data_IF_083232671090
#
_entry.id   IF_083232671090
#
_cell.length_a   1.000
_cell.length_b   1.000
_cell.length_c   1.000
_cell.angle_alpha   90.00
_cell.angle_beta   90.00
_cell.angle_gamma   90.00
#
_symmetry.space_group_name_H-M   'P 1'
#
loop_
_entity.id
_entity.type
_entity.pdbx_description
1 polymer ?
#
# COMPACT_ATOMS: atom_id res chain seq x y z
N UNK A 1 21.42 3.24 -1.45
CA UNK A 1 20.44 3.33 -1.47
C UNK A 1 19.32 2.36 -0.95
N UNK A 2 18.72 2.82 -0.49
CA UNK A 2 17.93 1.64 0.53
C UNK A 2 17.25 0.70 -0.30
N UNK A 3 17.63 -0.87 -0.82
CA UNK A 3 16.70 -1.29 -1.69
C UNK A 3 15.60 -2.31 -1.15
N UNK A 4 15.12 -1.44 0.04
CA UNK A 4 14.20 -2.15 0.84
C UNK A 4 12.51 -2.35 0.47
N UNK A 5 12.06 -1.29 -0.33
CA UNK A 5 10.95 -0.89 -1.09
C UNK A 5 11.19 -2.70 -2.14
N UNK A 6 11.69 -2.53 -2.98
CA UNK A 6 12.01 -3.07 -3.79
C UNK A 6 12.18 -5.24 -3.01
N UNK A 7 13.11 -4.94 -2.32
CA UNK A 7 13.53 -6.57 -1.37
C UNK A 7 11.90 -6.43 -0.82
N UNK A 8 11.17 -5.74 -0.19
CA UNK A 8 10.02 -6.04 0.30
C UNK A 8 8.44 -6.37 -0.78
N UNK A 9 8.57 -5.66 -1.86
CA UNK A 9 8.04 -5.78 -3.07
C UNK A 9 8.12 -7.64 -3.26
N UNK A 10 9.37 -7.57 -3.80
CA UNK A 10 9.93 -9.50 -4.47
C UNK A 10 9.17 -10.03 -3.42
N UNK A 11 9.37 -9.87 -2.18
CA UNK A 11 9.34 -11.07 -1.18
C UNK A 11 7.73 -11.01 -0.54
N UNK A 12 6.94 -10.13 -0.76
CA UNK A 12 5.82 -10.13 -0.85
C UNK A 12 5.04 -10.90 -2.07
N UNK A 13 5.58 -10.63 -3.56
CA UNK A 13 5.32 -11.41 -4.41
C UNK A 13 5.42 -12.73 -4.51
N UNK A 14 6.37 -13.16 -3.92
CA UNK A 14 6.77 -14.54 -3.80
C UNK A 14 6.06 -15.65 -3.24
N UNK A 15 5.85 -14.80 -2.26
CA UNK A 15 5.24 -15.45 -0.50
C UNK A 15 3.49 -15.54 -1.04
N UNK A 16 2.95 -14.37 -2.03
CA UNK A 16 1.93 -14.80 -2.06
C UNK A 16 1.81 -15.62 -3.28
N UNK A 17 2.92 -15.53 -4.16
CA UNK A 17 2.73 -16.58 -5.70
C UNK A 17 2.63 -18.20 -4.68
N UNK A 18 3.61 -18.54 -3.90
CA UNK A 18 3.89 -19.59 -3.01
C UNK A 18 2.60 -20.29 -2.31
N UNK A 19 1.53 -18.95 -1.31
CA UNK A 19 1.00 -19.32 -0.53
C UNK A 19 -0.74 -19.63 -1.44
N UNK A 20 -0.88 -19.17 -2.95
CA UNK A 20 -1.76 -19.45 -3.42
C UNK A 20 -1.78 -21.06 -3.92
N UNK A 21 -0.54 -21.20 -4.27
CA UNK A 21 -0.24 -22.86 -5.03
C UNK A 21 -0.99 -23.84 -3.84
N UNK A 22 -0.24 -23.39 -2.47
CA UNK A 22 -0.88 -24.72 -1.14
C UNK A 22 -2.40 -24.33 -0.70
N UNK A 23 -2.67 -22.89 -0.71
CA UNK A 23 -4.06 -23.02 0.04
C UNK A 23 -5.24 -23.07 -1.06
N UNK A 24 -5.08 -22.81 -2.25
CA UNK A 24 -6.24 -22.66 -3.22
C UNK A 24 -6.96 -21.31 -3.18
N UNK A 25 -6.91 -20.54 -2.07
CA UNK A 25 -7.92 -19.87 -1.72
C UNK A 25 -6.89 -18.36 -1.89
N UNK A 26 -7.81 -17.34 -2.59
CA UNK A 26 -7.22 -15.64 -2.63
C UNK A 26 -6.81 -15.29 -1.51
N UNK A 27 -5.78 -15.09 -0.64
CA UNK A 27 -5.59 -14.35 0.36
C UNK A 27 -4.19 -13.76 0.15
N UNK A 28 -4.14 -12.32 0.52
CA UNK A 28 -3.02 -11.70 0.01
C UNK A 28 -2.01 -11.48 1.40
N UNK A 29 -1.06 -11.77 1.97
CA UNK A 29 0.09 -11.89 2.60
C UNK A 29 0.82 -11.08 2.82
N UNK A 30 0.68 -10.08 3.75
CA UNK A 30 1.29 -8.53 3.60
C UNK A 30 2.63 -9.22 4.70
N UNK A 31 3.88 -8.80 4.16
CA UNK A 31 5.53 -9.09 5.04
C UNK A 31 5.58 -7.89 6.12
N UNK A 32 5.68 -8.32 7.29
CA UNK A 32 5.54 -7.69 8.58
C UNK A 32 7.22 -7.73 8.81
N UNK A 33 7.91 -6.72 8.95
CA UNK A 33 9.39 -6.83 9.43
C UNK A 33 9.40 -6.41 10.91
N UNK A 34 9.38 -7.40 11.87
CA UNK A 34 9.50 -7.07 13.46
C UNK A 34 11.37 -7.00 13.93
N UNK A 35 11.86 -6.29 15.36
CA UNK A 35 13.02 -6.38 16.05
C UNK A 35 13.63 -6.30 14.96
N UNK A 36 13.93 -4.56 14.34
CA UNK A 36 14.53 -3.80 14.00
C UNK A 36 16.15 -3.31 14.74
N UNK A 37 16.88 -3.25 14.09
CA UNK A 37 17.93 -3.10 15.22
C UNK A 37 17.69 -1.75 15.75
N UNK A 38 18.93 -1.17 17.14
CA UNK A 38 18.41 0.01 17.32
C UNK A 38 19.16 0.95 16.25
N UNK A 39 19.98 0.76 15.02
CA UNK A 39 19.90 1.65 14.08
C UNK A 39 18.93 2.19 13.19
N UNK A 40 17.89 1.26 13.46
CA UNK A 40 16.82 1.78 13.00
C UNK A 40 16.06 2.24 13.78
N UNK A 41 16.35 3.09 15.35
CA UNK A 41 15.61 3.50 15.77
C UNK A 41 15.41 4.76 16.14
N UNK A 42 14.60 5.72 16.15
CA UNK A 42 14.62 6.70 16.03
C UNK A 42 13.37 7.55 16.97
N UNK A 43 13.82 8.62 17.40
CA UNK A 43 12.38 9.63 17.83
C UNK A 43 11.73 10.61 16.96
N UNK A 44 10.37 10.48 17.12
CA UNK A 44 9.81 10.87 16.51
C UNK A 44 9.59 12.63 15.88
N UNK A 45 10.58 12.94 17.32
CA UNK A 45 10.65 14.58 16.83
C UNK A 45 11.49 14.96 16.10
N UNK A 46 13.01 13.61 15.51
CA UNK A 46 13.63 13.39 14.96
C UNK A 46 14.03 13.44 13.72
N UNK A 47 12.54 13.28 13.40
CA UNK A 47 12.57 12.99 11.67
C UNK A 47 12.34 14.53 10.90
N UNK A 48 13.05 14.35 9.80
CA UNK A 48 13.28 15.31 8.99
C UNK A 48 12.87 14.69 7.62
N UNK A 49 13.10 15.51 6.40
CA UNK A 49 12.85 15.27 5.21
C UNK A 49 13.74 14.28 4.46
N UNK A 50 14.99 14.31 5.25
CA UNK A 50 15.88 13.64 4.50
C UNK A 50 15.44 11.65 4.86
N UNK A 51 14.87 11.50 5.79
CA UNK A 51 14.63 10.49 6.25
C UNK A 51 13.19 9.65 5.48
N UNK A 52 13.09 10.23 4.85
CA UNK A 52 12.15 9.70 3.78
C UNK A 52 12.21 8.87 2.77
N UNK A 53 11.43 7.85 3.56
CA UNK A 53 11.54 6.62 2.24
C UNK A 53 12.91 5.67 3.34
N UNK A 54 13.11 6.01 4.55
CA UNK A 54 14.08 4.69 5.27
C UNK A 54 12.60 3.93 5.85
N UNK A 55 13.25 3.08 6.49
CA UNK A 55 12.57 2.33 7.58
C UNK A 55 13.18 2.62 9.15
N UNK A 56 11.93 3.24 9.71
CA UNK A 56 12.59 3.05 11.44
C UNK A 56 11.76 2.38 12.37
N UNK A 57 12.34 2.32 13.50
CA UNK A 57 11.46 1.61 14.51
C UNK A 57 11.08 3.11 15.73
N UNK A 58 9.99 3.44 16.41
CA UNK A 58 10.06 4.40 17.65
C UNK A 58 8.78 3.72 19.03
N UNK A 59 8.91 4.02 19.88
CA UNK A 59 8.33 4.29 20.71
C UNK A 59 7.54 5.23 21.18
N UNK A 60 5.93 4.96 21.05
CA UNK A 60 4.88 6.61 21.37
C UNK A 60 3.79 5.63 22.09
N UNK A 61 3.53 6.37 22.63
CA UNK A 61 2.07 6.32 23.18
C UNK A 61 0.75 6.75 22.38
N UNK A 62 -0.43 6.07 22.12
CA UNK A 62 -1.65 6.07 21.07
C UNK A 62 -2.49 6.78 21.87
N UNK A 63 -2.80 8.14 21.80
CA UNK A 63 -3.66 9.32 22.05
C UNK A 63 -5.06 8.98 21.43
N UNK A 64 -5.38 8.80 20.51
CA UNK A 64 -5.96 8.73 19.58
C UNK A 64 -6.66 7.38 18.26
N UNK A 65 -7.67 6.79 18.56
CA UNK A 65 -8.26 5.88 17.42
C UNK A 65 -9.15 6.16 16.65
N UNK A 66 -8.89 6.64 15.22
CA UNK A 66 -10.16 6.68 14.24
C UNK A 66 -10.46 5.83 13.61
N UNK A 67 -12.53 5.34 13.54
CA UNK A 67 -13.08 4.69 13.09
C UNK A 67 -12.06 3.67 12.01
N UNK A 68 -12.38 2.62 11.78
CA UNK A 68 -11.90 1.60 10.60
C UNK A 68 -12.97 2.63 9.20
N UNK A 69 -11.74 2.86 8.61
CA UNK A 69 -11.96 3.60 7.00
C UNK A 69 -11.62 2.40 5.65
N UNK A 70 -12.47 2.04 5.16
CA UNK A 70 -12.28 1.51 3.58
C UNK A 70 -11.45 2.94 2.93
N UNK A 71 -10.33 2.33 2.31
CA UNK A 71 -9.70 2.88 1.65
C UNK A 71 -10.16 2.40 -0.34
N UNK A 72 -10.48 2.88 -1.62
CA UNK A 72 -10.38 2.35 -2.41
C UNK A 72 -9.03 2.57 -3.27
N UNK A 73 -8.45 1.30 -3.39
CA UNK A 73 -7.00 0.80 -4.13
C UNK A 73 -7.10 1.20 -5.59
N UNK A 74 -8.60 0.39 -6.28
CA UNK A 74 -8.75 0.72 -7.68
C UNK A 74 -9.81 0.64 -7.84
N UNK A 75 -10.32 1.92 -8.89
CA UNK A 75 -11.34 2.23 -9.13
C UNK A 75 -12.07 1.14 -10.81
N UNK A 76 -12.73 1.18 -10.77
CA UNK A 76 -13.38 1.01 -12.04
C UNK A 76 -14.33 1.97 -12.78
N UNK A 77 -14.12 2.21 -14.16
CA UNK A 77 -15.26 3.47 -14.34
C UNK A 77 -15.94 3.05 -15.84
N UNK A 78 -17.25 2.77 -15.52
CA UNK A 78 -18.11 2.26 -17.05
C UNK A 78 -18.39 3.42 -17.62
N UNK A 79 -18.18 3.57 -19.20
CA UNK A 79 -18.93 4.64 -19.77
C UNK A 79 -20.22 4.60 -19.64
N UNK A 80 -20.86 5.90 -19.43
CA UNK A 80 -22.53 5.67 -19.78
C UNK A 80 -23.15 5.99 -20.73
N UNK A 81 -22.39 6.36 -21.37
CA UNK A 81 -23.25 6.11 -22.94
C UNK A 81 -23.71 5.36 -23.53
N UNK A 82 -24.80 5.14 -23.87
CA UNK A 82 -25.49 3.86 -25.12
C UNK A 82 -24.55 3.84 -26.15
N UNK A 83 -24.61 2.21 -25.84
CA UNK A 83 -23.17 1.04 -26.42
C UNK A 83 -21.78 1.52 -26.45
N UNK A 84 -21.48 1.93 -25.30
CA UNK A 84 -19.78 2.29 -24.90
C UNK A 84 -19.69 1.35 -23.70
N UNK A 85 -19.08 0.36 -24.13
CA UNK A 85 -18.71 -1.24 -23.61
C UNK A 85 -17.01 -0.57 -22.71
N UNK A 86 -16.33 -0.02 -22.65
CA UNK A 86 -15.53 0.47 -22.14
C UNK A 86 -15.35 0.24 -20.71
N UNK A 87 -14.35 -0.19 -19.97
CA UNK A 87 -14.12 0.18 -18.64
C UNK A 87 -12.69 0.51 -18.58
N UNK A 88 -12.63 1.50 -17.88
CA UNK A 88 -11.01 2.35 -17.70
C UNK A 88 -11.17 2.37 -15.69
N UNK A 89 -9.60 1.51 -15.80
CA UNK A 89 -9.29 1.17 -14.44
C UNK A 89 -7.98 2.13 -13.65
N UNK A 90 -9.12 2.78 -12.87
CA UNK A 90 -7.41 3.84 -12.00
C UNK A 90 -6.90 3.09 -10.69
N UNK A 91 -5.67 3.44 -10.87
CA UNK A 91 -5.17 2.54 -9.42
C UNK A 91 -4.97 3.74 -8.27
N UNK A 92 -5.94 3.36 -7.21
CA UNK A 92 -5.65 5.03 -6.54
C UNK A 92 -4.94 5.08 -5.28
N UNK A 93 -3.83 5.67 -5.45
CA UNK A 93 -2.68 5.16 -4.68
C UNK A 93 -2.66 6.11 -3.62
N UNK A 94 -3.62 7.42 -2.73
CA UNK A 94 -3.41 7.65 -2.04
C UNK A 94 -4.78 7.58 -0.91
N UNK A 95 -5.07 7.58 0.38
CA UNK A 95 -5.97 7.62 0.85
C UNK A 95 -6.78 8.57 0.96
N UNK A 96 -7.85 8.40 0.00
CA UNK A 96 -9.01 9.16 -0.25
C UNK A 96 -9.24 9.79 -1.35
N UNK A 97 -8.00 9.05 -2.38
CA UNK A 97 -8.11 9.96 -3.88
C UNK A 97 -9.37 9.35 -4.66
N UNK A 98 -9.84 10.35 -5.04
CA UNK A 98 -11.07 9.97 -5.82
C UNK A 98 -10.97 10.81 -7.84
N UNK A 99 -9.85 9.92 -8.08
CA UNK A 99 -9.80 10.70 -9.39
C UNK A 99 -10.03 10.16 -10.20
N UNK A 100 -11.14 10.49 -11.25
CA UNK A 100 -12.12 9.83 -12.16
C UNK A 100 -11.38 10.02 -13.55
N UNK A 101 -11.77 9.16 -14.28
CA UNK A 101 -11.12 9.90 -16.18
C UNK A 101 -11.96 10.65 -16.70
N UNK A 102 -11.24 11.60 -17.13
CA UNK A 102 -11.58 12.96 -18.01
C UNK A 102 -12.76 12.52 -19.15
N UNK A 103 -12.14 12.21 -19.70
CA UNK A 103 -12.77 11.79 -21.04
C UNK A 103 -13.01 9.90 -21.39
N UNK A 104 -14.29 9.28 -21.63
CA UNK A 104 -13.66 8.01 -22.65
C UNK A 104 -13.09 8.23 -23.79
N UNK A 105 -12.14 7.01 -23.98
CA UNK A 105 -11.45 6.82 -25.23
C UNK A 105 -12.20 6.65 -25.87
#
# INVERSE_FOLDING_TARGET
MDNLDRFMTVAEQVLNDRFIKYMQQPCRLVLRLNGLTEQHKRRLDSLRMRDRRKLFSFDTLIVGRTPPLGYLKRAAYACAAKGCTYVGYIEQRLARQRESPGQCP
#
